data_IF_409306917574
#
_entry.id   IF_409306917574
#
_cell.length_a   1.000
_cell.length_b   1.000
_cell.length_c   1.000
_cell.angle_alpha   90.00
_cell.angle_beta   90.00
_cell.angle_gamma   90.00
#
_symmetry.space_group_name_H-M   'P 1'
#
loop_
_entity.id
_entity.type
_entity.pdbx_description
1 polymer ?
#
# COMPACT_ATOMS: atom_id res chain seq x y z
N UNK A 1 -7.39 6.66 -15.71
CA UNK A 1 -6.20 6.17 -15.13
C UNK A 1 -6.07 6.13 -13.21
N UNK A 2 -6.40 5.19 -12.23
CA UNK A 2 -6.31 5.65 -11.11
C UNK A 2 -5.03 5.56 -10.64
N UNK A 3 -4.95 6.75 -9.70
CA UNK A 3 -3.11 7.15 -8.94
C UNK A 3 -3.04 5.75 -7.57
N UNK A 4 -1.83 5.97 -7.46
CA UNK A 4 -1.61 4.71 -6.52
C UNK A 4 -2.45 5.02 -4.99
N UNK A 5 -2.80 6.49 -4.38
CA UNK A 5 -3.67 6.25 -3.46
C UNK A 5 -4.85 5.66 -3.44
N UNK A 6 -5.71 6.31 -4.78
CA UNK A 6 -6.90 6.03 -5.27
C UNK A 6 -6.92 3.75 -5.17
N UNK A 7 -5.77 3.35 -5.58
CA UNK A 7 -5.65 2.10 -5.83
C UNK A 7 -5.29 1.28 -4.30
N UNK A 8 -4.58 1.88 -3.51
CA UNK A 8 -4.38 1.76 -2.10
C UNK A 8 -5.61 1.81 -1.20
N UNK A 9 -6.66 2.58 -1.56
CA UNK A 9 -7.86 2.46 -0.80
C UNK A 9 -8.91 1.42 -1.14
N UNK A 10 -8.68 1.38 -2.48
CA UNK A 10 -9.94 0.20 -3.09
C UNK A 10 -9.11 -1.18 -2.79
N UNK A 11 -8.00 -1.47 -2.44
CA UNK A 11 -7.44 -2.73 -2.06
C UNK A 11 -7.69 -2.64 -0.81
N UNK A 12 -7.96 -1.85 0.02
CA UNK A 12 -8.24 -1.92 1.63
C UNK A 12 -9.83 -1.81 1.64
N UNK A 13 -10.55 -1.56 0.81
CA UNK A 13 -11.97 -1.63 0.35
C UNK A 13 -12.07 -3.23 0.42
N UNK A 14 -11.50 -3.99 -0.58
CA UNK A 14 -11.74 -5.10 -1.06
C UNK A 14 -10.88 -6.07 0.06
N UNK A 15 -10.11 -5.62 0.42
CA UNK A 15 -9.70 -6.71 1.56
C UNK A 15 -10.53 -6.88 3.06
N UNK A 16 -11.00 -5.79 3.26
CA UNK A 16 -12.01 -5.25 4.33
C UNK A 16 -13.45 -6.18 4.01
N UNK A 17 -13.86 -5.80 2.87
CA UNK A 17 -15.21 -6.46 2.24
C UNK A 17 -15.11 -8.08 1.98
N UNK A 18 -13.76 -8.83 2.08
CA UNK A 18 -13.84 -10.15 1.44
C UNK A 18 -13.27 -10.87 2.67
N UNK A 19 -13.33 -9.86 3.86
CA UNK A 19 -13.25 -10.78 5.24
C UNK A 19 -14.53 -10.68 5.98
N UNK A 20 -15.08 -9.63 5.27
CA UNK A 20 -16.86 -10.29 6.18
C UNK A 20 -17.45 -11.29 5.78
N UNK A 21 -17.42 -10.69 4.52
CA UNK A 21 -17.68 -11.59 3.58
C UNK A 21 -17.65 -13.16 3.81
N UNK A 22 -16.18 -14.08 3.90
CA UNK A 22 -15.93 -15.01 4.88
C UNK A 22 -16.22 -15.04 6.35
N UNK A 23 -16.38 -14.53 6.93
CA UNK A 23 -17.39 -14.45 7.96
C UNK A 23 -18.62 -14.76 7.77
N UNK A 24 -19.46 -14.33 7.02
CA UNK A 24 -20.52 -14.49 7.07
C UNK A 24 -20.81 -16.30 6.25
N UNK A 25 -19.69 -16.37 5.46
CA UNK A 25 -19.80 -17.46 4.76
C UNK A 25 -19.28 -18.78 5.63
N UNK A 26 -18.68 -18.53 6.57
CA UNK A 26 -17.98 -19.70 7.72
C UNK A 26 -19.17 -19.39 8.40
N UNK A 27 -20.54 -18.92 9.14
CA UNK A 27 -21.62 -18.93 9.62
C UNK A 27 -22.73 -19.67 9.04
N UNK A 28 -22.43 -19.70 8.00
CA UNK A 28 -23.37 -20.38 7.09
C UNK A 28 -23.03 -21.84 6.70
N UNK A 29 -21.76 -22.24 7.65
CA UNK A 29 -20.93 -23.77 7.32
C UNK A 29 -20.71 -23.89 5.70
N UNK A 30 -20.49 -23.00 4.91
CA UNK A 30 -20.07 -23.04 3.62
C UNK A 30 -18.75 -22.26 3.48
N UNK A 31 -17.52 -23.71 3.95
CA UNK A 31 -16.58 -23.71 3.35
C UNK A 31 -15.96 -22.97 2.42
N UNK A 32 -16.30 -23.68 0.69
CA UNK A 32 -15.89 -23.69 -0.40
C UNK A 32 -16.03 -21.71 -0.30
N UNK A 33 -16.89 -21.52 -0.13
CA UNK A 33 -17.24 -19.85 -0.22
C UNK A 33 -16.06 -18.77 0.86
N UNK A 34 -16.40 -19.42 2.04
CA UNK A 34 -15.18 -18.73 2.83
C UNK A 34 -13.89 -18.94 2.18
N UNK A 35 -13.36 -20.00 1.88
CA UNK A 35 -11.59 -19.93 0.71
C UNK A 35 -11.77 -19.19 -0.07
N UNK A 36 -12.77 -19.16 -1.12
CA UNK A 36 -12.71 -17.95 -2.07
C UNK A 36 -12.64 -16.83 -1.67
N UNK A 37 -13.47 -16.30 -0.45
CA UNK A 37 -12.97 -14.65 -0.26
C UNK A 37 -11.54 -14.89 0.83
N UNK A 38 -11.37 -15.92 1.39
CA UNK A 38 -9.94 -15.74 2.00
C UNK A 38 -8.76 -15.26 1.15
N UNK A 39 -8.74 -16.34 -0.06
CA UNK A 39 -7.95 -16.20 -1.25
C UNK A 39 -7.98 -14.79 -1.93
N UNK A 40 -9.06 -14.06 -2.27
CA UNK A 40 -9.04 -12.68 -2.75
C UNK A 40 -9.00 -11.82 -1.66
N UNK A 41 -9.36 -11.60 -0.26
CA UNK A 41 -8.49 -10.78 0.76
C UNK A 41 -6.90 -11.30 0.80
N UNK A 42 -5.88 -12.50 0.86
CA UNK A 42 -4.91 -12.72 0.68
C UNK A 42 -4.60 -11.72 -0.76
N UNK A 43 -4.72 -12.07 -1.80
CA UNK A 43 -4.80 -11.19 -2.86
C UNK A 43 -4.80 -9.40 -2.68
N UNK A 44 -5.29 -9.10 -1.53
CA UNK A 44 -5.57 -7.67 -2.04
C UNK A 44 -4.51 -7.41 -0.80
N UNK A 45 -4.30 -8.23 0.46
CA UNK A 45 -3.23 -7.92 1.08
C UNK A 45 -1.94 -7.87 0.34
N UNK A 46 -1.58 -8.86 -0.49
CA UNK A 46 -0.73 -8.76 -0.86
C UNK A 46 -0.27 -7.44 -2.32
N UNK A 47 -1.31 -6.76 -2.53
CA UNK A 47 -1.33 -5.31 -3.07
C UNK A 47 -1.01 -4.25 -2.23
N UNK A 48 -1.80 -4.60 -1.44
CA UNK A 48 -1.48 -3.35 -0.21
C UNK A 48 -0.13 -3.17 -0.09
N UNK A 49 0.35 -4.44 0.32
CA UNK A 49 2.00 -4.38 0.87
C UNK A 49 3.13 -3.71 0.16
N UNK A 50 2.53 -4.51 -1.58
CA UNK A 50 3.53 -3.49 -2.53
C UNK A 50 3.42 -2.16 -3.04
N UNK A 51 2.28 -1.86 -2.75
CA UNK A 51 2.11 -0.45 -2.87
C UNK A 51 2.69 0.60 -1.45
N UNK A 52 2.33 -0.14 -0.16
CA UNK A 52 3.65 0.66 1.09
C UNK A 52 4.59 0.43 0.94
N UNK A 53 5.32 -0.68 0.21
CA UNK A 53 7.14 -0.40 -0.26
C UNK A 53 7.18 0.42 -1.29
N UNK A 54 6.33 0.36 -2.37
CA UNK A 54 6.71 1.78 -3.09
C UNK A 54 6.67 3.18 -3.10
N UNK A 55 5.86 3.18 -1.46
CA UNK A 55 5.64 4.80 -0.87
C UNK A 55 6.65 4.86 -0.04
N UNK A 56 7.17 3.76 0.39
CA UNK A 56 8.58 4.35 1.26
C UNK A 56 9.34 4.54 0.75
N UNK A 57 9.25 3.41 -0.95
CA UNK A 57 11.33 3.95 -1.24
C UNK A 57 11.04 5.94 -2.21
N UNK A 58 9.63 5.78 -2.43
CA UNK A 58 9.46 7.49 -2.59
C UNK A 58 9.51 8.37 -1.72
N UNK A 59 9.69 7.82 -0.56
CA UNK A 59 9.72 8.59 0.81
C UNK A 59 11.47 8.72 1.23
N UNK A 60 11.88 7.59 0.34
CA UNK A 60 13.46 7.93 1.05
C UNK A 60 14.03 8.43 0.01
N UNK A 61 13.69 8.69 -1.21
CA UNK A 61 14.00 9.06 -2.34
C UNK A 61 13.84 10.65 -1.96
N UNK A 62 12.46 10.98 -1.47
CA UNK A 62 12.85 12.67 -0.74
C UNK A 62 13.72 12.87 0.04
N UNK A 63 13.80 12.03 0.79
CA UNK A 63 15.18 12.50 1.97
C UNK A 63 16.54 12.79 1.43
N UNK A 64 16.95 12.08 0.13
CA UNK A 64 18.19 12.19 -0.43
C UNK A 64 18.09 13.17 -0.90
N UNK A 65 17.06 13.48 -1.90
CA UNK A 65 17.04 15.15 -2.78
C UNK A 65 16.54 16.19 -1.48
N UNK A 66 16.19 16.18 -0.66
CA UNK A 66 16.16 17.22 0.25
C UNK A 66 17.66 17.49 0.81
N UNK A 67 18.47 16.25 0.94
CA UNK A 67 20.24 16.58 1.52
C UNK A 67 20.80 16.99 0.54
N UNK A 68 20.32 16.36 -0.90
CA UNK A 68 21.44 17.42 -1.75
C UNK A 68 20.84 18.60 -1.85
N UNK A 69 19.91 19.01 -2.13
CA UNK A 69 19.38 20.55 -2.24
C UNK A 69 20.32 21.41 -0.69
N UNK A 70 20.32 20.64 0.36
CA UNK A 70 20.70 21.32 1.34
C UNK A 70 22.78 21.72 1.50
N UNK A 71 22.89 20.25 0.82
CA UNK A 71 24.51 19.62 0.34
C UNK A 71 24.65 20.92 -0.26
N UNK A 72 24.11 21.37 -1.59
CA UNK A 72 24.50 22.32 -2.77
C UNK A 72 24.50 24.05 -1.82
N UNK A 73 22.85 24.40 -1.10
CA UNK A 73 23.08 25.48 -0.95
C UNK A 73 24.07 25.51 0.12
N UNK A 74 24.76 24.72 1.22
CA UNK A 74 25.58 24.86 1.56
C UNK A 74 27.37 25.44 1.07
N UNK A 75 27.44 24.46 0.46
CA UNK A 75 28.67 24.74 -0.86
C UNK A 75 28.64 26.08 -1.63
N UNK A 76 27.36 26.68 -1.81
CA UNK A 76 27.09 27.94 -2.26
C UNK A 76 27.45 29.00 -1.34
N UNK A 77 27.10 28.62 -0.11
CA UNK A 77 27.40 29.80 1.01
C UNK A 77 28.82 29.92 1.36
N UNK A 78 29.87 29.03 1.49
CA UNK A 78 30.71 28.21 1.42
C UNK A 78 31.94 29.12 0.55
N UNK A 79 31.21 29.75 -1.15
CA UNK A 79 32.20 30.68 -1.91
C UNK A 79 31.90 32.06 -1.84
N UNK A 80 31.31 32.69 -0.76
CA UNK A 80 30.57 33.86 -0.73
C UNK A 80 31.73 34.22 0.60
#
# INVERSE_FOLDING_TARGET
MKNIFERFRDEKSCYIYNRELEGKALKEGNVSKALAYAENATRSLEEINKIEKYIAELNAIKMIVVAIEQDHEDFMRSRI
#
